data_IF_531878707570
#
_entry.id   IF_531878707570
#
_cell.length_a   1.000
_cell.length_b   1.000
_cell.length_c   1.000
_cell.angle_alpha   90.00
_cell.angle_beta   90.00
_cell.angle_gamma   90.00
#
_symmetry.space_group_name_H-M   'P 1'
#
loop_
_entity.id
_entity.type
_entity.pdbx_description
1 polymer ?
#
# COMPACT_ATOMS: atom_id res chain seq x y z
N UNK A 1 25.78 -18.94 -23.24
CA UNK A 1 25.72 -18.71 -21.41
C UNK A 1 25.80 -20.00 -20.54
N UNK A 2 25.96 -20.35 -19.20
CA UNK A 2 25.91 -21.53 -18.65
C UNK A 2 24.31 -20.78 -18.17
N UNK A 3 23.43 -22.06 -18.81
CA UNK A 3 22.01 -22.20 -17.87
C UNK A 3 22.54 -23.16 -16.27
N UNK A 4 22.06 -22.23 -15.94
CA UNK A 4 21.85 -22.13 -14.25
C UNK A 4 20.71 -22.83 -14.05
N UNK A 5 20.94 -24.26 -13.88
CA UNK A 5 19.74 -24.93 -13.45
C UNK A 5 19.80 -25.09 -11.87
N UNK A 6 18.18 -24.77 -10.87
CA UNK A 6 18.31 -24.94 -9.86
C UNK A 6 17.62 -26.29 -9.51
N UNK A 7 17.85 -27.00 -8.52
CA UNK A 7 17.54 -27.81 -7.85
C UNK A 7 17.35 -28.20 -6.02
N UNK A 8 15.48 -28.17 -6.00
CA UNK A 8 15.02 -28.26 -4.47
C UNK A 8 14.89 -29.41 -4.25
N UNK A 9 15.49 -30.48 -3.15
CA UNK A 9 14.97 -31.85 -2.69
C UNK A 9 14.79 -31.38 -1.26
N UNK A 10 13.69 -31.72 -1.25
CA UNK A 10 12.95 -31.71 0.76
C UNK A 10 12.24 -33.50 0.75
N UNK A 11 12.28 -33.80 1.46
CA UNK A 11 12.22 -35.23 2.25
C UNK A 11 10.40 -34.98 2.65
N UNK A 12 10.82 -33.89 3.51
CA UNK A 12 9.17 -33.42 3.77
C UNK A 12 8.73 -32.20 3.06
N UNK A 13 8.67 -30.90 3.92
CA UNK A 13 8.03 -29.45 3.49
C UNK A 13 8.79 -28.63 2.32
N UNK A 14 8.47 -27.77 1.88
CA UNK A 14 9.02 -26.75 1.22
C UNK A 14 8.05 -25.52 1.07
N UNK A 15 9.13 -24.55 1.98
CA UNK A 15 8.59 -22.90 2.15
C UNK A 15 9.16 -21.59 2.10
N UNK A 16 8.85 -21.16 1.20
CA UNK A 16 9.43 -19.72 0.98
C UNK A 16 8.34 -18.49 1.48
N UNK A 17 8.98 -17.58 2.02
CA UNK A 17 8.27 -16.65 2.82
C UNK A 17 9.24 -15.52 2.45
N UNK A 18 8.23 -14.37 2.38
CA UNK A 18 9.01 -12.96 2.05
C UNK A 18 9.40 -12.65 3.49
N UNK A 19 10.41 -11.68 3.08
CA UNK A 19 10.81 -10.80 4.29
C UNK A 19 9.89 -9.94 4.69
N UNK A 20 9.70 -10.02 5.42
CA UNK A 20 8.70 -8.64 6.63
C UNK A 20 9.59 -7.72 6.85
N UNK A 21 9.01 -5.91 6.79
CA UNK A 21 9.39 -4.90 7.63
C UNK A 21 8.34 -4.19 7.53
N UNK A 22 8.65 -3.64 9.28
CA UNK A 22 7.68 -3.30 10.10
C UNK A 22 8.02 -1.84 10.24
N UNK A 23 7.42 -0.66 10.05
CA UNK A 23 7.67 0.73 10.63
C UNK A 23 6.60 1.42 11.11
N UNK A 24 6.72 1.68 12.47
CA UNK A 24 6.08 2.69 13.04
C UNK A 24 6.49 3.69 13.57
N UNK A 25 5.92 5.26 13.10
CA UNK A 25 6.58 6.63 13.38
C UNK A 25 5.48 7.12 14.39
N UNK A 26 6.29 7.90 15.36
CA UNK A 26 4.87 8.62 15.94
C UNK A 26 5.39 9.68 16.44
N UNK A 27 5.07 11.34 15.61
CA UNK A 27 5.50 12.21 16.13
C UNK A 27 4.63 13.42 16.79
N UNK A 28 5.09 14.33 17.79
CA UNK A 28 4.52 15.19 18.66
C UNK A 28 5.26 16.83 18.20
N UNK A 29 4.35 17.42 17.71
CA UNK A 29 4.93 18.78 17.92
C UNK A 29 4.14 19.74 18.33
N UNK A 30 5.06 21.00 19.15
CA UNK A 30 4.22 22.12 19.67
C UNK A 30 5.03 22.92 19.17
N UNK A 31 3.98 23.81 18.89
CA UNK A 31 5.41 25.67 18.49
C UNK A 31 4.24 26.76 19.22
N UNK A 32 5.10 27.30 19.45
CA UNK A 32 4.87 28.65 19.94
C UNK A 32 5.80 30.07 19.37
N UNK A 33 4.80 30.97 18.32
CA UNK A 33 6.00 32.08 18.21
C UNK A 33 5.15 33.51 18.68
N UNK A 34 6.20 34.68 18.26
CA UNK A 34 5.64 35.72 19.02
C UNK A 34 6.79 36.79 18.34
N UNK A 35 6.25 37.56 17.29
CA UNK A 35 6.61 38.53 16.88
C UNK A 35 6.04 40.08 16.82
N UNK A 36 6.95 41.19 16.51
CA UNK A 36 6.84 42.25 16.87
C UNK A 36 7.73 42.73 16.09
N UNK A 37 6.97 43.82 14.99
CA UNK A 37 7.04 44.75 13.74
C UNK A 37 7.33 45.72 13.67
N UNK A 38 8.06 46.68 12.42
CA UNK A 38 7.84 48.13 12.51
C UNK A 38 7.51 47.87 11.35
N UNK A 39 6.60 48.41 10.41
CA UNK A 39 6.43 48.55 9.00
C UNK A 39 6.32 50.11 8.47
N UNK A 40 6.61 50.43 7.00
CA UNK A 40 6.30 51.52 6.54
C UNK A 40 5.30 51.32 5.57
N UNK A 41 3.95 51.39 5.29
CA UNK A 41 2.89 51.21 4.34
C UNK A 41 2.47 52.92 3.27
N UNK A 42 1.44 52.42 2.50
CA UNK A 42 1.02 53.86 2.09
C UNK A 42 0.47 54.65 3.27
N UNK A 43 0.14 54.23 4.33
CA UNK A 43 -0.53 54.96 5.23
C UNK A 43 0.65 55.78 6.18
N UNK A 44 1.72 55.51 6.50
CA UNK A 44 2.50 56.19 7.61
C UNK A 44 3.62 54.50 7.58
N UNK A 45 4.15 54.89 8.95
CA UNK A 45 4.80 53.94 9.82
C UNK A 45 3.61 53.13 10.77
N UNK A 46 4.08 51.74 11.26
CA UNK A 46 2.91 51.29 11.80
C UNK A 46 3.41 50.20 12.50
N UNK A 47 3.38 50.17 13.94
CA UNK A 47 3.44 48.43 14.74
C UNK A 47 2.53 47.54 14.57
N UNK A 48 3.01 46.57 14.47
CA UNK A 48 2.42 44.92 14.21
C UNK A 48 3.08 44.41 15.57
N UNK A 49 1.73 43.28 16.13
CA UNK A 49 2.15 42.43 16.80
C UNK A 49 1.54 40.96 16.43
N UNK A 50 1.91 39.50 16.70
CA UNK A 50 1.46 38.40 16.15
C UNK A 50 2.11 37.59 17.50
N UNK A 51 0.75 36.80 18.08
CA UNK A 51 1.23 35.63 18.67
C UNK A 51 0.49 34.26 18.35
N UNK A 52 1.06 32.91 17.98
CA UNK A 52 0.62 32.02 17.17
C UNK A 52 1.20 30.83 18.03
N UNK A 53 0.38 29.88 18.76
CA UNK A 53 0.45 28.67 18.81
C UNK A 53 -0.04 27.51 18.06
N UNK A 54 0.24 26.28 17.59
CA UNK A 54 0.51 24.92 16.81
C UNK A 54 0.41 23.73 17.90
N UNK A 55 -0.40 22.78 17.87
CA UNK A 55 0.08 21.72 18.47
C UNK A 55 -0.32 20.71 17.01
N UNK A 56 0.78 19.69 16.90
CA UNK A 56 0.64 18.24 15.70
C UNK A 56 0.82 16.66 16.33
N UNK A 57 0.40 16.50 16.11
CA UNK A 57 0.19 14.97 16.17
C UNK A 57 -0.29 13.97 14.92
N UNK A 58 0.72 12.91 14.92
CA UNK A 58 0.96 12.23 13.47
C UNK A 58 1.51 11.18 13.85
N UNK A 59 0.65 9.54 13.71
CA UNK A 59 1.17 8.38 13.62
C UNK A 59 0.89 7.70 11.92
N UNK A 60 2.04 6.66 12.05
CA UNK A 60 2.39 6.07 11.13
C UNK A 60 3.07 4.54 11.08
N UNK A 61 2.17 3.61 10.93
CA UNK A 61 2.14 2.31 11.04
C UNK A 61 2.22 1.26 9.75
N UNK A 62 3.09 0.71 9.02
CA UNK A 62 3.19 0.20 7.38
C UNK A 62 3.92 -0.83 7.68
N UNK A 63 3.36 -1.81 7.46
CA UNK A 63 4.10 -3.41 7.15
C UNK A 63 4.47 -3.43 5.69
N UNK A 64 5.28 -4.03 5.37
CA UNK A 64 5.43 -4.35 4.18
C UNK A 64 6.33 -5.19 3.96
N UNK A 65 6.10 -6.33 2.49
CA UNK A 65 6.33 -7.84 2.26
C UNK A 65 7.41 -7.37 1.23
N UNK A 66 8.46 -7.94 1.08
CA UNK A 66 9.41 -8.19 0.29
C UNK A 66 9.43 -10.05 -0.47
N UNK A 67 9.04 -10.16 -1.21
CA UNK A 67 8.72 -11.40 -2.13
C UNK A 67 10.62 -12.34 -2.13
N UNK A 68 10.63 -13.52 -1.60
CA UNK A 68 11.49 -13.97 -1.95
C UNK A 68 11.70 -14.44 -3.37
N UNK A 69 12.82 -14.48 -4.35
CA UNK A 69 12.93 -14.72 -5.39
C UNK A 69 14.21 -15.99 -5.78
N UNK A 70 13.68 -17.00 -6.34
CA UNK A 70 14.18 -18.08 -7.18
C UNK A 70 14.57 -18.18 -8.21
N UNK A 71 15.60 -17.53 -9.03
CA UNK A 71 15.76 -17.38 -10.49
C UNK A 71 16.83 -18.01 -10.74
N UNK A 72 16.16 -18.85 -11.90
CA UNK A 72 17.42 -19.59 -12.25
C UNK A 72 17.45 -19.44 -14.06
N UNK A 73 18.16 -19.53 -14.68
CA UNK A 73 18.72 -19.20 -16.06
C UNK A 73 18.11 -20.55 -17.35
N UNK A 74 17.96 -21.79 -16.49
CA UNK A 74 17.55 -22.65 -17.49
C UNK A 74 16.35 -23.27 -16.26
N UNK A 75 16.19 -24.45 -16.18
CA UNK A 75 15.41 -25.31 -15.66
C UNK A 75 15.59 -25.43 -14.02
N UNK A 76 13.99 -24.81 -13.41
CA UNK A 76 14.25 -25.18 -11.99
C UNK A 76 13.06 -26.35 -11.52
N UNK A 77 13.88 -27.58 -11.08
CA UNK A 77 13.57 -28.44 -10.27
C UNK A 77 13.08 -28.27 -8.57
N UNK A 78 11.94 -28.65 -8.80
CA UNK A 78 11.38 -28.89 -6.42
C UNK A 78 10.85 -29.85 -6.84
N UNK A 79 11.62 -30.68 -5.89
CA UNK A 79 10.60 -31.88 -5.25
C UNK A 79 10.68 -31.60 -3.55
N UNK A 80 9.13 -32.20 -3.29
CA UNK A 80 8.85 -32.40 -2.29
C UNK A 80 8.37 -33.18 -1.73
N UNK A 81 8.62 -34.41 -0.44
CA UNK A 81 7.46 -35.10 -0.17
C UNK A 81 6.16 -35.22 0.79
N UNK A 82 6.23 -33.88 1.16
CA UNK A 82 4.90 -33.43 1.65
C UNK A 82 4.71 -31.85 0.67
N UNK A 83 3.94 -31.00 1.68
CA UNK A 83 3.51 -29.50 1.16
C UNK A 83 4.78 -29.05 0.81
N UNK A 84 4.10 -28.41 0.22
CA UNK A 84 5.12 -27.11 -0.62
C UNK A 84 4.44 -25.48 -0.64
N UNK A 85 4.73 -24.65 -0.39
CA UNK A 85 4.29 -23.43 -0.05
C UNK A 85 4.95 -22.12 -0.57
N UNK A 86 4.29 -21.42 -1.50
CA UNK A 86 4.76 -19.69 -2.05
C UNK A 86 4.58 -19.06 -1.08
N UNK A 87 4.67 -18.42 -0.20
CA UNK A 87 4.23 -17.47 0.61
C UNK A 87 4.32 -15.83 0.70
N UNK A 88 4.31 -15.14 -0.56
CA UNK A 88 5.37 -14.00 -0.56
C UNK A 88 6.46 -14.64 -1.24
N UNK A 89 6.68 -15.64 -2.38
CA UNK A 89 7.88 -16.12 -2.96
C UNK A 89 7.51 -15.99 -4.46
N UNK A 90 8.65 -15.68 -5.26
CA UNK A 90 8.40 -16.22 -6.74
C UNK A 90 9.96 -17.31 -6.86
N UNK A 91 9.40 -18.07 -7.89
CA UNK A 91 10.03 -19.13 -8.24
C UNK A 91 10.47 -19.05 -10.13
N UNK A 92 10.87 -17.99 -10.58
CA UNK A 92 11.41 -18.07 -11.94
C UNK A 92 12.40 -19.00 -12.82
N UNK A 93 12.18 -19.76 -13.95
CA UNK A 93 12.98 -20.15 -14.61
C UNK A 93 12.93 -20.40 -16.23
N UNK A 94 13.83 -20.99 -16.96
CA UNK A 94 13.11 -21.48 -18.51
C UNK A 94 12.33 -22.04 -18.71
N UNK A 95 12.04 -22.94 -17.10
CA UNK A 95 11.14 -24.38 -17.57
C UNK A 95 11.08 -24.46 -15.56
N UNK A 96 10.16 -24.62 -15.58
CA UNK A 96 9.74 -25.31 -14.02
C UNK A 96 9.36 -26.44 -14.01
N UNK A 97 9.96 -27.38 -13.41
CA UNK A 97 9.26 -28.90 -13.34
C UNK A 97 9.41 -29.09 -11.25
N UNK A 98 8.15 -29.44 -10.60
CA UNK A 98 8.02 -29.29 -9.69
C UNK A 98 7.08 -30.62 -9.31
N UNK A 99 7.37 -31.58 -8.74
CA UNK A 99 7.19 -32.55 -8.01
C UNK A 99 6.95 -32.03 -6.53
N UNK A 100 5.41 -32.06 -5.99
CA UNK A 100 4.65 -32.52 -4.32
C UNK A 100 3.80 -33.51 -3.71
N UNK A 101 4.77 -33.73 -2.79
CA UNK A 101 3.89 -35.47 -2.69
C UNK A 101 2.61 -34.87 -1.50
N UNK A 102 2.70 -34.05 -1.11
CA UNK A 102 1.51 -33.43 -0.48
C UNK A 102 0.56 -32.28 -1.29
N UNK A 103 -0.31 -31.03 -0.09
CA UNK A 103 -0.48 -29.84 -1.39
C UNK A 103 0.35 -29.01 -1.62
N UNK A 104 -0.20 -28.21 -2.70
CA UNK A 104 0.55 -26.73 -3.35
C UNK A 104 -0.23 -25.68 -2.99
N UNK A 105 0.20 -24.51 -1.77
CA UNK A 105 -0.30 -23.35 -1.81
C UNK A 105 0.93 -21.81 -2.34
N UNK A 106 -0.13 -21.42 -3.29
CA UNK A 106 0.69 -20.06 -3.16
C UNK A 106 -0.57 -18.94 -3.00
N UNK A 107 0.07 -18.09 -2.05
CA UNK A 107 -0.55 -16.85 -1.43
C UNK A 107 1.03 -15.69 -1.49
N UNK A 108 -0.24 -14.55 -2.17
CA UNK A 108 0.12 -13.28 -2.07
C UNK A 108 0.54 -12.52 -1.36
N UNK A 109 0.62 -11.29 -0.75
CA UNK A 109 0.89 -11.27 0.78
C UNK A 109 0.30 -9.57 0.27
N UNK A 110 -0.81 -9.37 0.76
CA UNK A 110 -0.80 -7.97 0.99
C UNK A 110 0.38 -7.07 2.10
N UNK A 111 0.91 -5.66 0.97
CA UNK A 111 0.92 -4.84 1.98
C UNK A 111 0.07 -4.14 2.66
N UNK A 112 0.47 -3.30 3.99
CA UNK A 112 -0.88 -2.32 4.73
C UNK A 112 -0.06 -1.24 5.27
N UNK A 113 -0.79 -0.25 5.06
CA UNK A 113 -0.26 1.26 5.68
C UNK A 113 -1.50 1.88 6.26
N UNK A 114 -1.53 2.43 7.74
CA UNK A 114 -2.52 3.12 8.15
C UNK A 114 -1.36 4.74 8.63
N UNK A 115 -1.95 5.70 8.31
CA UNK A 115 -1.45 6.89 9.03
C UNK A 115 -2.48 8.09 8.88
N UNK A 116 -2.22 8.26 10.35
CA UNK A 116 -3.70 9.69 10.81
C UNK A 116 -2.69 10.43 11.55
N UNK A 117 -2.86 12.25 11.02
CA UNK A 117 -2.34 13.22 11.94
C UNK A 117 -3.91 14.03 12.01
N UNK A 118 -3.34 14.62 13.03
CA UNK A 118 -4.33 15.96 13.30
C UNK A 118 -3.84 17.35 13.74
N UNK A 119 -4.01 18.31 13.20
CA UNK A 119 -3.35 19.52 13.81
C UNK A 119 -4.33 20.64 14.09
N UNK A 120 -3.54 21.12 15.30
CA UNK A 120 -4.71 22.38 15.76
C UNK A 120 -3.63 23.55 16.09
N UNK A 121 -4.23 24.93 15.06
CA UNK A 121 -3.42 26.01 15.38
C UNK A 121 -4.23 27.49 15.56
N UNK A 122 -3.97 28.34 16.35
CA UNK A 122 -4.71 29.21 16.66
C UNK A 122 -3.17 30.74 16.57
N UNK A 123 -3.84 31.48 16.23
CA UNK A 123 -2.84 32.50 16.12
C UNK A 123 -3.96 34.26 16.29
N UNK A 124 -3.36 34.63 16.45
CA UNK A 124 -3.67 36.01 16.99
C UNK A 124 -3.12 37.31 16.82
N UNK A 125 -3.63 38.17 16.00
CA UNK A 125 -2.52 39.70 15.18
C UNK A 125 -3.31 40.93 15.56
N UNK A 126 -2.39 42.11 15.73
CA UNK A 126 -2.82 43.28 15.78
C UNK A 126 -1.90 44.38 14.84
N UNK A 127 -2.44 45.30 14.70
CA UNK A 127 -2.07 46.18 13.87
C UNK A 127 -2.20 47.31 14.52
N UNK A 128 -1.71 48.67 14.54
CA UNK A 128 -1.78 49.83 14.67
C UNK A 128 -1.05 50.76 13.52
N UNK A 129 -1.89 51.47 12.69
CA UNK A 129 -1.68 52.40 12.21
C UNK A 129 -1.52 53.92 12.03
N UNK A 130 -0.27 54.77 11.88
CA UNK A 130 0.05 56.01 12.82
C UNK A 130 -1.12 56.96 12.46
N UNK A 131 -2.50 56.75 11.52
CA UNK A 131 -3.01 57.51 10.87
C UNK A 131 -4.22 57.55 11.65
N UNK A 132 -5.19 57.88 12.60
CA UNK A 132 -5.92 57.72 13.57
C UNK A 132 -7.13 57.49 12.56
N UNK A 133 -7.48 56.24 13.03
CA UNK A 133 -8.92 55.32 12.31
C UNK A 133 -8.60 54.00 12.30
N UNK A 134 -8.96 53.44 12.94
CA UNK A 134 -9.21 51.35 13.46
C UNK A 134 -7.48 50.96 13.53
N UNK A 135 -7.31 50.57 14.74
CA UNK A 135 -6.65 49.04 14.75
C UNK A 135 -7.29 48.05 14.31
N UNK A 136 -6.37 47.43 13.55
CA UNK A 136 -6.75 45.88 13.08
C UNK A 136 -6.13 44.70 14.15
N UNK A 137 -7.50 43.94 14.37
CA UNK A 137 -7.31 43.05 15.24
C UNK A 137 -7.51 41.71 13.83
N UNK A 138 -6.66 40.86 14.00
CA UNK A 138 -7.20 39.30 13.52
C UNK A 138 -7.12 37.98 14.45
N UNK A 139 -7.64 37.55 14.32
CA UNK A 139 -7.74 36.05 14.82
C UNK A 139 -8.52 35.01 14.00
N UNK A 140 -7.45 33.97 14.11
CA UNK A 140 -7.47 32.69 13.23
C UNK A 140 -7.77 31.37 13.75
N UNK A 141 -8.20 30.45 14.01
CA UNK A 141 -8.62 28.84 14.19
C UNK A 141 -8.54 28.02 13.39
N UNK A 142 -7.41 26.82 13.05
CA UNK A 142 -7.38 26.02 12.18
C UNK A 142 -7.51 24.89 12.56
N UNK A 143 -7.88 23.77 12.29
CA UNK A 143 -8.50 22.29 12.74
C UNK A 143 -7.89 21.40 11.97
N UNK A 144 -6.89 20.75 10.98
CA UNK A 144 -6.55 19.82 10.29
C UNK A 144 -6.81 18.12 10.89
N UNK A 145 -7.36 17.73 9.98
CA UNK A 145 -7.68 15.91 10.17
C UNK A 145 -7.44 15.54 8.96
N UNK A 146 -6.26 14.67 8.70
CA UNK A 146 -5.98 13.77 7.80
C UNK A 146 -5.48 12.39 8.47
N UNK A 147 -6.58 10.97 7.53
CA UNK A 147 -5.97 9.64 8.14
C UNK A 147 -6.20 8.83 6.13
N UNK A 148 -4.96 8.02 6.11
CA UNK A 148 -4.78 6.58 4.97
C UNK A 148 -4.39 5.63 5.45
N UNK A 149 -5.18 4.88 4.61
CA UNK A 149 -5.33 3.66 4.78
C UNK A 149 -5.34 2.58 3.55
N UNK A 150 -4.50 1.82 3.49
CA UNK A 150 -3.80 0.43 2.09
C UNK A 150 -3.81 -0.54 2.93
N UNK A 151 -3.96 -1.51 1.78
CA UNK A 151 -3.96 -2.53 2.06
C UNK A 151 -4.09 -3.40 0.24
N UNK A 152 -3.18 -4.07 -0.21
CA UNK A 152 -2.51 -4.13 -1.54
C UNK A 152 -1.72 -4.78 -1.41
N UNK A 153 -1.75 -5.95 -2.58
CA UNK A 153 -0.60 -6.69 -2.84
C UNK A 153 0.08 -6.35 -3.61
N UNK A 154 1.59 -5.92 -3.47
CA UNK A 154 2.60 -4.82 -4.67
C UNK A 154 3.23 -6.19 -5.26
N UNK A 155 3.76 -7.06 -4.64
CA UNK A 155 4.05 -8.23 -5.55
C UNK A 155 3.48 -9.21 -5.63
N UNK A 156 3.01 -10.10 -6.91
CA UNK A 156 2.16 -11.55 -6.76
C UNK A 156 3.20 -12.53 -6.37
N UNK A 157 2.87 -13.24 -5.82
CA UNK A 157 3.81 -15.17 -5.31
C UNK A 157 3.42 -15.99 -6.41
N UNK A 158 4.59 -16.54 -6.71
CA UNK A 158 3.81 -17.65 -8.04
C UNK A 158 5.16 -17.94 -8.31
N UNK A 159 4.84 -19.12 -9.58
CA UNK A 159 6.06 -19.12 -10.60
C UNK A 159 5.82 -18.89 -11.99
N UNK A 160 6.80 -18.57 -12.85
CA UNK A 160 7.18 -17.81 -13.60
C UNK A 160 8.24 -18.33 -14.57
N UNK A 161 7.88 -19.36 -15.83
CA UNK A 161 8.09 -20.11 -16.63
C UNK A 161 8.64 -19.01 -17.85
N UNK A 162 9.40 -19.66 -18.19
CA UNK A 162 9.81 -18.78 -19.77
C UNK A 162 9.55 -20.31 -20.90
N UNK A 163 10.25 -19.64 -21.96
CA UNK A 163 9.53 -20.61 -23.17
C UNK A 163 9.72 -22.32 -22.98
N UNK A 164 10.41 -22.17 -22.07
CA UNK A 164 10.53 -24.00 -21.77
C UNK A 164 9.14 -24.78 -21.10
N UNK A 165 8.32 -23.92 -20.86
CA UNK A 165 6.85 -24.09 -19.67
C UNK A 165 6.90 -24.36 -18.25
N UNK A 166 5.91 -25.04 -17.64
CA UNK A 166 5.95 -25.75 -16.47
C UNK A 166 5.61 -27.44 -16.72
N UNK A 167 5.70 -27.98 -16.33
CA UNK A 167 5.32 -29.53 -15.16
C UNK A 167 5.10 -29.29 -13.92
N UNK A 168 4.12 -29.97 -13.36
CA UNK A 168 4.13 -29.27 -12.12
C UNK A 168 3.01 -30.47 -11.70
N UNK A 169 3.32 -31.66 -10.88
CA UNK A 169 2.85 -32.52 -10.50
C UNK A 169 2.98 -32.81 -8.94
N UNK A 170 1.12 -32.44 -8.14
CA UNK A 170 0.87 -32.45 -7.03
C UNK A 170 -0.01 -33.70 -6.49
N UNK A 171 0.08 -34.18 -5.84
CA UNK A 171 -0.31 -35.23 -5.12
C UNK A 171 -1.98 -35.36 -4.78
N UNK A 172 -1.99 -33.68 -3.66
CA UNK A 172 -2.63 -33.07 -2.85
C UNK A 172 -4.03 -31.72 -3.50
N UNK A 173 -4.04 -30.85 -2.73
CA UNK A 173 -4.58 -30.06 -3.53
C UNK A 173 -3.69 -29.09 -4.05
N UNK A 174 -4.21 -27.96 -5.15
CA UNK A 174 -3.52 -26.39 -5.37
C UNK A 174 -4.15 -25.61 -5.33
N UNK A 175 -3.64 -24.65 -4.02
CA UNK A 175 -4.33 -23.12 -3.70
C UNK A 175 -3.57 -21.89 -3.80
N UNK A 176 -4.85 -21.15 -5.12
CA UNK A 176 -3.97 -19.78 -5.08
C UNK A 176 -4.29 -19.19 -4.64
N UNK A 177 -3.93 -18.71 -4.03
CA UNK A 177 -4.92 -16.89 -3.06
C UNK A 177 -4.15 -15.53 -3.81
N UNK A 178 -4.57 -14.64 -4.55
CA UNK A 178 -4.03 -13.97 -5.01
C UNK A 178 -2.57 -14.27 -6.06
N UNK A 179 -2.48 -15.34 -6.20
CA UNK A 179 -0.94 -16.57 -6.89
C UNK A 179 -1.14 -16.62 -8.09
N UNK A 180 -0.10 -16.68 -8.85
CA UNK A 180 -0.29 -17.12 -10.56
C UNK A 180 0.75 -18.70 -10.58
N UNK A 181 0.67 -19.16 -11.65
CA UNK A 181 1.29 -20.20 -12.52
C UNK A 181 1.63 -19.20 -13.23
N UNK A 182 2.62 -18.56 -14.12
CA UNK A 182 2.39 -17.89 -15.34
C UNK A 182 3.78 -18.68 -15.92
N UNK A 183 3.34 -18.42 -17.75
CA UNK A 183 4.58 -18.93 -18.42
C UNK A 183 4.12 -18.29 -19.77
N UNK A 184 5.44 -17.74 -20.64
CA UNK A 184 5.44 -17.23 -21.80
C UNK A 184 5.28 -18.57 -22.65
N UNK A 185 5.45 -19.98 -22.62
CA UNK A 185 5.14 -21.02 -23.64
C UNK A 185 3.98 -20.71 -24.12
N UNK A 186 4.24 -22.01 -25.31
CA UNK A 186 3.02 -22.70 -25.99
C UNK A 186 2.22 -23.82 -24.82
N UNK A 187 1.12 -23.19 -24.89
CA UNK A 187 -0.22 -24.43 -23.49
C UNK A 187 0.52 -25.78 -23.82
N UNK A 188 0.88 -26.16 -24.76
CA UNK A 188 1.38 -27.75 -25.31
C UNK A 188 2.70 -28.18 -24.15
N UNK A 189 3.23 -27.40 -23.71
CA UNK A 189 4.72 -27.14 -22.61
C UNK A 189 3.96 -26.50 -21.76
N UNK A 190 2.85 -26.84 -21.45
CA UNK A 190 2.52 -26.20 -19.52
C UNK A 190 1.76 -27.25 -19.71
N UNK A 191 1.99 -27.59 -17.86
CA UNK A 191 1.55 -29.11 -17.62
C UNK A 191 0.98 -28.98 -16.15
N UNK A 192 -0.24 -28.61 -15.49
CA UNK A 192 -0.89 -29.07 -14.67
C UNK A 192 -1.42 -30.37 -13.59
N UNK A 193 -0.74 -31.15 -13.10
CA UNK A 193 -1.62 -32.42 -12.63
C UNK A 193 -1.76 -32.15 -10.95
N UNK A 194 -3.19 -32.19 -10.87
CA UNK A 194 -2.84 -32.12 -8.91
C UNK A 194 -4.65 -32.81 -8.79
N UNK A 195 -4.72 -32.83 -7.39
CA UNK A 195 -5.72 -33.47 -7.11
C UNK A 195 -7.57 -32.89 -7.14
N UNK A 196 -7.70 -31.41 -6.52
CA UNK A 196 -8.34 -30.78 -7.10
C UNK A 196 -7.52 -28.63 -7.12
N UNK A 197 -8.25 -27.52 -7.60
CA UNK A 197 -7.83 -26.68 -8.01
C UNK A 197 -8.61 -25.27 -7.18
N UNK A 198 -7.99 -24.67 -6.21
CA UNK A 198 -8.74 -23.55 -5.70
C UNK A 198 -8.40 -22.36 -6.24
N UNK A 199 -8.96 -21.42 -6.72
CA UNK A 199 -8.27 -20.02 -6.85
C UNK A 199 -9.49 -18.77 -6.06
N UNK A 200 -8.59 -18.10 -5.27
CA UNK A 200 -9.18 -16.94 -4.99
C UNK A 200 -8.37 -15.84 -4.77
N UNK A 201 -9.15 -14.75 -4.89
CA UNK A 201 -8.77 -13.25 -5.08
C UNK A 201 -8.38 -12.43 -4.20
N UNK A 202 -7.39 -11.76 -4.29
CA UNK A 202 -7.21 -10.48 -3.05
C UNK A 202 -7.66 -9.11 -3.09
N UNK A 203 -8.63 -8.66 -2.32
CA UNK A 203 -9.07 -7.33 -2.60
C UNK A 203 -7.95 -6.62 -2.23
N UNK A 204 -7.88 -5.35 -2.88
CA UNK A 204 -6.88 -4.32 -2.59
C UNK A 204 -7.72 -2.65 -2.19
N UNK A 205 -7.17 -2.35 -1.56
CA UNK A 205 -8.33 -0.95 -0.86
C UNK A 205 -7.03 0.26 -1.24
N UNK A 206 -7.27 1.27 -1.29
CA UNK A 206 -6.50 2.80 -1.02
C UNK A 206 -7.74 3.79 -0.57
N UNK A 207 -7.77 3.91 0.66
CA UNK A 207 -8.65 5.15 1.01
C UNK A 207 -8.12 6.51 2.18
N UNK A 208 -8.08 7.43 1.18
CA UNK A 208 -7.66 9.02 2.02
C UNK A 208 -8.91 9.65 2.00
N UNK A 209 -8.93 10.32 3.70
CA UNK A 209 -9.61 10.86 3.77
C UNK A 209 -9.37 12.58 4.38
N UNK A 210 -9.65 13.97 3.91
CA UNK A 210 -8.80 14.91 4.46
C UNK A 210 -10.15 15.82 4.95
N UNK A 211 -9.91 16.49 5.77
CA UNK A 211 -10.92 17.52 6.15
C UNK A 211 -10.14 18.76 7.11
N UNK A 212 -10.60 19.90 6.46
CA UNK A 212 -9.85 20.99 7.22
C UNK A 212 -11.24 22.13 7.79
N UNK A 213 -10.97 22.52 8.92
CA UNK A 213 -11.61 23.75 9.45
C UNK A 213 -11.16 24.68 10.01
N UNK A 214 -11.61 25.63 9.25
CA UNK A 214 -10.80 27.07 9.69
C UNK A 214 -11.78 28.21 10.33
N UNK A 215 -11.19 29.15 10.93
CA UNK A 215 -12.53 30.25 11.02
C UNK A 215 -11.44 31.25 11.27
N UNK A 216 -11.68 32.59 10.81
CA UNK A 216 -10.54 33.77 10.69
C UNK A 216 -11.79 34.74 10.85
N UNK A 217 -11.44 36.17 12.44
CA UNK A 217 -12.13 37.09 12.53
C UNK A 217 -11.23 38.58 12.37
N UNK A 218 -11.59 39.47 11.34
CA UNK A 218 -10.52 40.51 11.07
C UNK A 218 -11.52 41.71 11.38
N UNK A 219 -11.17 43.08 12.10
CA UNK A 219 -11.21 43.92 12.80
C UNK A 219 -12.05 44.74 12.04
N UNK A 220 -11.77 45.27 10.99
CA UNK A 220 -12.39 46.44 9.98
C UNK A 220 -13.71 46.13 9.63
N UNK A 221 -14.76 46.38 9.83
CA UNK A 221 -15.91 46.87 9.28
C UNK A 221 -16.16 46.43 7.49
N UNK A 222 -15.57 47.17 6.70
CA UNK A 222 -15.41 46.64 5.59
C UNK A 222 -14.43 45.36 5.07
N UNK A 223 -13.97 44.29 5.75
CA UNK A 223 -13.59 42.59 5.46
C UNK A 223 -14.25 41.88 6.34
N UNK A 224 -15.67 42.55 6.40
CA UNK A 224 -16.50 41.16 7.06
C UNK A 224 -17.15 40.37 5.87
N UNK A 225 -17.18 40.82 4.44
CA UNK A 225 -17.54 40.34 3.67
C UNK A 225 -16.46 39.41 2.93
N UNK A 226 -15.37 39.95 2.79
CA UNK A 226 -14.64 39.19 1.99
C UNK A 226 -14.29 37.83 2.76
N UNK A 227 -14.02 37.81 4.39
CA UNK A 227 -13.74 36.30 5.19
C UNK A 227 -15.37 35.72 4.97
N UNK A 228 -16.67 35.42 4.45
CA UNK A 228 -17.14 34.96 4.35
C UNK A 228 -16.91 34.19 3.26
N UNK A 229 -16.20 34.54 1.98
CA UNK A 229 -15.76 33.56 1.17
C UNK A 229 -14.90 32.62 1.15
N UNK A 230 -13.92 33.04 1.81
CA UNK A 230 -12.59 32.22 2.71
C UNK A 230 -13.25 31.19 3.47
N UNK A 231 -14.22 31.25 3.24
CA UNK A 231 -14.39 29.68 4.39
C UNK A 231 -14.95 28.27 3.78
N UNK A 232 -14.46 28.40 2.82
CA UNK A 232 -14.93 26.89 2.07
C UNK A 232 -13.63 25.95 2.36
N UNK A 233 -14.84 25.05 3.24
CA UNK A 233 -14.43 23.59 3.96
C UNK A 233 -14.42 22.88 2.92
N UNK A 234 -13.29 22.53 3.00
CA UNK A 234 -13.27 20.86 1.75
C UNK A 234 -12.77 19.98 2.36
N UNK A 235 -14.08 18.92 2.76
CA UNK A 235 -13.42 17.57 2.99
C UNK A 235 -13.38 17.06 1.47
N UNK A 236 -12.25 16.48 1.60
CA UNK A 236 -11.79 15.47 0.33
C UNK A 236 -11.53 14.44 0.96
N UNK A 237 -12.15 13.33 -0.39
CA UNK A 237 -12.15 11.94 0.25
C UNK A 237 -12.22 11.67 -1.54
N UNK A 238 -10.96 10.32 -1.35
CA UNK A 238 -10.43 9.93 -2.62
C UNK A 238 -10.27 8.58 -2.16
N UNK A 239 -10.83 7.37 -2.87
CA UNK A 239 -10.51 6.09 -2.96
C UNK A 239 -10.17 5.40 -4.51
N UNK A 240 -9.65 3.97 -4.03
CA UNK A 240 -9.59 3.36 -4.98
C UNK A 240 -9.38 1.87 -4.57
N UNK A 241 -10.15 0.70 -5.44
CA UNK A 241 -10.37 -0.53 -4.73
C UNK A 241 -9.44 -1.02 -6.40
N UNK A 242 -8.82 -2.69 -6.32
CA UNK A 242 -9.14 -2.90 -6.84
C UNK A 242 -8.72 -4.67 -6.20
N UNK A 243 -8.58 -5.44 -7.29
CA UNK A 243 -8.32 -7.15 -7.09
C UNK A 243 -6.80 -7.88 -7.64
N UNK A 244 -6.32 -8.24 -6.83
CA UNK A 244 -5.13 -9.33 -7.54
C UNK A 244 -5.54 -10.66 -7.52
N UNK A 245 -5.75 -10.88 -9.04
CA UNK A 245 -6.23 -11.84 -9.38
C UNK A 245 -5.16 -13.07 -9.37
N UNK A 246 -5.73 -14.42 -9.17
CA UNK A 246 -5.75 -16.11 -9.22
C UNK A 246 -5.20 -16.64 -10.67
N UNK A 247 -4.11 -16.82 -11.03
CA UNK A 247 -4.54 -17.27 -12.73
C UNK A 247 -3.21 -18.58 -12.77
N UNK A 248 -3.76 -19.59 -13.46
CA UNK A 248 -2.85 -20.51 -14.44
C UNK A 248 -2.48 -19.80 -15.75
N UNK A 249 -1.59 -19.98 -16.12
CA UNK A 249 -1.36 -19.89 -17.66
C UNK A 249 -1.48 -21.13 -18.20
N UNK A 250 -2.43 -20.90 -20.10
CA UNK A 250 -3.10 -22.02 -20.66
C UNK A 250 -2.07 -23.49 -20.59
N UNK A 251 -2.51 -24.40 -20.72
CA UNK A 251 -1.89 -25.44 -20.54
C UNK A 251 -2.81 -26.75 -20.50
N UNK A 252 -2.38 -28.03 -19.90
CA UNK A 252 -2.94 -29.59 -19.77
C UNK A 252 -3.33 -29.15 -18.08
N UNK A 253 -4.50 -29.11 -17.81
CA UNK A 253 -4.81 -29.38 -16.58
C UNK A 253 -5.73 -30.60 -16.05
N UNK A 254 -4.55 -31.43 -15.35
CA UNK A 254 -5.12 -32.99 -15.41
C UNK A 254 -6.00 -33.21 -13.58
N UNK A 255 -7.07 -33.33 -13.28
CA UNK A 255 -7.14 -33.64 -12.38
C UNK A 255 -7.24 -34.88 -11.77
N UNK A 256 -6.78 -35.81 -10.43
CA UNK A 256 -6.96 -36.81 -10.12
C UNK A 256 -7.43 -36.97 -8.86
N UNK A 257 -8.52 -36.17 -8.73
CA UNK A 257 -9.45 -36.30 -7.22
C UNK A 257 -10.87 -36.49 -7.79
N UNK A 258 -11.46 -37.73 -7.34
CA UNK A 258 -12.57 -37.91 -7.28
C UNK A 258 -14.00 -36.83 -7.54
N UNK A 259 -14.12 -35.78 -7.38
CA UNK A 259 -14.82 -34.96 -7.42
C UNK A 259 -14.07 -34.06 -8.73
N UNK A 260 -14.06 -33.92 -9.57
CA UNK A 260 -14.05 -33.07 -10.84
C UNK A 260 -14.23 -31.44 -10.84
N UNK A 261 -14.19 -31.37 -9.41
CA UNK A 261 -14.63 -29.50 -9.31
C UNK A 261 -13.38 -28.87 -9.28
N UNK A 262 -13.67 -27.60 -10.68
CA UNK A 262 -12.60 -26.25 -10.55
C UNK A 262 -14.09 -25.45 -9.94
N UNK A 263 -13.20 -25.09 -8.22
CA UNK A 263 -14.20 -23.98 -8.07
C UNK A 263 -13.49 -22.78 -8.22
N UNK A 264 -14.72 -22.05 -9.25
CA UNK A 264 -13.54 -20.80 -9.13
C UNK A 264 -14.55 -19.64 -8.59
N UNK A 265 -13.63 -18.67 -7.27
CA UNK A 265 -14.73 -18.38 -6.54
C UNK A 265 -14.18 -16.67 -6.88
#
# INVERSE_FOLDING_TARGET
EQSGNITLDAKQHILFESAQNTQSTQNSSESASMSVGYGYGTGGAGATGSAAFSQGEGSSAQVQHKNSHIIGTGTVHSNSGGNTTLAGAVVSGNRAEMGVGGGFTITSLSDTGQSSSKQNSVSVGFGAGATGGGGSMSASFQKDKSSSNYHSVVEQSGIKAGDGGFDITVAGATNLIGGLIDSSASADKNKLTTGTITTSDIANSAHATASSHGFSLSGNDTIKNIAKNILNHGKAKDGAEGETKSAISDGAIILTGESNQRVMG
#
